data_IF_232546026097
#
_entry.id   IF_232546026097
#
_cell.length_a   1.000
_cell.length_b   1.000
_cell.length_c   1.000
_cell.angle_alpha   90.00
_cell.angle_beta   90.00
_cell.angle_gamma   90.00
#
_symmetry.space_group_name_H-M   'P 1'
#
loop_
_entity.id
_entity.type
_entity.pdbx_description
1 polymer ?
#
# COMPACT_ATOMS: atom_id res chain seq x y z
N UNK A 1 -24.00 1.07 -8.30
CA UNK A 1 -25.26 1.43 -9.62
C UNK A 1 -24.55 3.10 -10.09
N UNK A 2 -24.28 3.86 -9.65
CA UNK A 2 -23.61 5.07 -9.61
C UNK A 2 -22.54 5.38 -10.48
N UNK A 3 -21.65 4.28 -11.01
CA UNK A 3 -20.75 3.89 -12.51
C UNK A 3 -21.67 3.48 -13.26
N UNK A 4 -22.92 3.10 -13.77
CA UNK A 4 -23.62 2.14 -14.21
C UNK A 4 -24.25 3.50 -15.25
N UNK A 5 -24.61 5.05 -14.07
CA UNK A 5 -25.06 5.98 -14.36
C UNK A 5 -24.16 6.65 -15.51
N UNK A 6 -23.16 6.13 -15.65
CA UNK A 6 -22.15 7.23 -16.50
C UNK A 6 -21.70 6.16 -17.46
N UNK A 7 -21.53 4.91 -17.19
CA UNK A 7 -20.99 4.31 -18.19
C UNK A 7 -22.31 2.62 -17.99
N UNK A 8 -22.98 2.28 -19.18
CA UNK A 8 -24.20 2.04 -19.00
C UNK A 8 -23.68 0.14 -19.31
N UNK A 9 -22.59 0.25 -19.83
CA UNK A 9 -22.27 -1.22 -20.63
C UNK A 9 -21.24 -2.09 -19.45
N UNK A 10 -21.17 -1.50 -18.27
CA UNK A 10 -20.50 -1.89 -16.92
C UNK A 10 -21.18 -3.21 -16.47
N UNK A 11 -20.82 -4.08 -16.50
CA UNK A 11 -21.20 -5.28 -15.17
C UNK A 11 -21.74 -4.44 -13.96
N UNK A 12 -22.86 -5.11 -13.15
CA UNK A 12 -23.07 -4.47 -11.68
C UNK A 12 -21.82 -5.22 -10.84
N UNK A 13 -21.31 -4.78 -10.42
CA UNK A 13 -20.51 -4.59 -9.34
C UNK A 13 -20.65 -5.41 -8.16
N UNK A 14 -20.40 -6.85 -7.41
CA UNK A 14 -21.43 -7.00 -5.82
C UNK A 14 -20.13 -7.13 -5.07
N UNK A 15 -20.56 -7.67 -3.66
CA UNK A 15 -19.46 -7.08 -2.65
C UNK A 15 -18.33 -7.94 -2.57
N UNK A 16 -18.50 -9.10 -3.52
CA UNK A 16 -16.91 -9.53 -3.68
C UNK A 16 -16.16 -9.10 -4.63
N UNK A 17 -16.85 -8.52 -5.10
CA UNK A 17 -15.63 -7.97 -6.66
C UNK A 17 -14.51 -6.66 -5.81
N UNK A 18 -15.14 -6.34 -4.15
CA UNK A 18 -13.87 -5.30 -3.72
C UNK A 18 -12.58 -6.10 -3.18
N UNK A 19 -13.43 -7.11 -2.95
CA UNK A 19 -12.27 -7.93 -2.29
C UNK A 19 -11.25 -8.93 -3.42
N UNK A 20 -11.72 -8.71 -4.33
CA UNK A 20 -11.08 -9.75 -5.52
C UNK A 20 -9.74 -9.40 -5.99
N UNK A 21 -9.04 -9.89 -6.44
CA UNK A 21 -7.56 -9.57 -7.21
C UNK A 21 -7.95 -10.38 -7.96
N UNK A 22 -8.20 -9.58 -9.45
CA UNK A 22 -8.35 -10.70 -10.58
C UNK A 22 -6.92 -10.93 -11.43
N UNK A 23 -5.72 -10.38 -10.93
CA UNK A 23 -4.62 -10.89 -12.22
C UNK A 23 -5.01 -10.85 -13.17
N UNK A 24 -6.04 -9.93 -14.01
CA UNK A 24 -6.56 -10.32 -15.29
C UNK A 24 -6.84 -8.86 -15.75
N UNK A 25 -7.44 -8.58 -17.16
CA UNK A 25 -7.90 -7.68 -17.49
C UNK A 25 -9.44 -6.94 -17.22
N UNK A 26 -9.43 -7.00 -15.54
CA UNK A 26 -10.62 -6.57 -15.14
C UNK A 26 -10.34 -5.88 -13.83
N UNK A 27 -11.27 -5.01 -14.12
CA UNK A 27 -11.11 -3.49 -13.43
C UNK A 27 -12.93 -3.65 -12.39
N UNK A 28 -12.98 -3.62 -11.03
CA UNK A 28 -14.02 -2.76 -10.49
C UNK A 28 -13.63 -1.19 -9.82
N UNK A 29 -14.75 -0.51 -10.64
CA UNK A 29 -14.97 0.67 -10.57
C UNK A 29 -16.62 1.49 -9.42
N UNK A 30 -15.52 1.87 -8.54
CA UNK A 30 -16.90 2.62 -7.72
C UNK A 30 -16.53 4.25 -7.59
N UNK A 31 -17.64 4.94 -7.55
CA UNK A 31 -18.12 6.32 -7.56
C UNK A 31 -18.29 6.42 -5.62
N UNK A 32 -17.37 6.94 -5.10
CA UNK A 32 -17.12 8.00 -3.69
C UNK A 32 -17.78 9.35 -3.81
N UNK A 33 -17.86 9.98 -2.54
CA UNK A 33 -18.29 11.43 -1.95
C UNK A 33 -16.78 11.88 -2.06
N UNK A 34 -15.43 11.28 -1.90
CA UNK A 34 -14.50 12.26 -1.77
C UNK A 34 -13.44 11.27 -0.38
N UNK A 35 -12.68 12.21 -0.25
CA UNK A 35 -11.32 11.43 0.29
C UNK A 35 -11.61 10.62 1.44
N UNK A 36 -12.69 10.94 2.20
CA UNK A 36 -12.87 9.90 3.56
C UNK A 36 -13.59 8.24 2.97
N UNK A 37 -14.30 8.83 2.07
CA UNK A 37 -14.43 7.76 1.47
C UNK A 37 -13.99 6.75 0.82
N UNK A 38 -13.35 7.28 0.06
CA UNK A 38 -11.91 6.49 -0.50
C UNK A 38 -11.28 6.11 0.52
N UNK A 39 -10.62 6.69 1.56
CA UNK A 39 -9.78 5.61 2.55
C UNK A 39 -10.28 4.86 3.18
N UNK A 40 -11.59 5.11 3.54
CA UNK A 40 -12.75 4.41 4.49
C UNK A 40 -12.65 2.78 2.99
N UNK A 41 -12.88 2.82 2.33
CA UNK A 41 -12.79 1.75 1.33
C UNK A 41 -11.79 1.18 1.18
N UNK A 42 -10.27 1.60 0.90
CA UNK A 42 -8.98 1.06 0.86
C UNK A 42 -8.98 0.34 2.17
N UNK A 43 -8.62 0.86 3.60
CA UNK A 43 -9.15 0.77 4.39
C UNK A 43 -9.48 -0.97 4.97
N UNK A 44 -10.54 -1.19 4.42
CA UNK A 44 -11.64 -1.71 4.10
C UNK A 44 -11.58 -3.22 3.32
N UNK A 45 -11.49 -3.14 2.01
CA UNK A 45 -11.19 -3.96 1.29
C UNK A 45 -9.81 -4.02 0.42
N UNK A 46 -9.05 -3.15 0.91
CA UNK A 46 -7.46 -3.43 0.39
C UNK A 46 -6.79 -4.10 1.05
N UNK A 47 -5.47 -4.91 0.33
CA UNK A 47 -5.08 -5.74 1.00
C UNK A 47 -3.62 -5.22 1.63
N UNK A 48 -3.75 -3.66 1.45
CA UNK A 48 -2.36 -2.81 2.62
C UNK A 48 -1.21 -2.88 1.89
N UNK A 49 -1.04 -3.51 -0.07
CA UNK A 49 -0.29 -3.62 -0.90
C UNK A 49 0.28 -2.67 -1.40
N UNK A 50 -0.22 -2.21 -2.55
CA UNK A 50 -0.23 -1.07 -2.97
C UNK A 50 -1.39 0.37 -3.21
N UNK A 51 -1.50 1.62 -3.00
CA UNK A 51 -2.45 2.38 -2.88
C UNK A 51 -2.04 3.40 -3.42
N UNK A 52 -2.72 4.39 -4.04
CA UNK A 52 -2.40 5.53 -4.53
C UNK A 52 -3.78 6.87 -4.88
N UNK A 53 -3.26 7.88 -4.64
CA UNK A 53 -4.04 9.18 -4.74
C UNK A 53 -3.53 9.80 -6.55
N UNK A 54 -4.71 10.11 -6.76
CA UNK A 54 -4.38 11.22 -7.75
C UNK A 54 -4.83 12.60 -7.87
N UNK A 55 -4.27 13.68 -7.67
CA UNK A 55 -4.73 14.97 -6.76
C UNK A 55 -3.89 16.04 -7.08
N UNK A 56 -4.38 17.32 -7.54
CA UNK A 56 -3.62 18.41 -7.55
C UNK A 56 -3.19 19.41 -5.75
N UNK A 57 -4.61 18.84 -4.98
CA UNK A 57 -4.80 19.47 -3.69
C UNK A 57 -3.47 18.53 -2.46
N UNK A 58 -2.97 19.66 -2.19
CA UNK A 58 -1.55 19.04 -1.57
C UNK A 58 -1.92 18.89 -0.06
N UNK A 59 -3.13 19.54 0.68
CA UNK A 59 -3.73 19.27 1.82
C UNK A 59 -4.32 17.15 1.94
N UNK A 60 -5.37 17.13 0.77
CA UNK A 60 -5.59 15.96 0.55
C UNK A 60 -4.65 15.13 0.10
N UNK A 61 -3.17 15.44 -0.79
CA UNK A 61 -2.64 14.62 -0.52
C UNK A 61 -1.00 14.05 0.27
N UNK A 62 -1.50 14.71 1.39
CA UNK A 62 -0.54 14.79 2.08
C UNK A 62 -1.62 14.03 3.49
N UNK A 63 -2.73 13.84 3.70
CA UNK A 63 -3.99 13.27 4.27
C UNK A 63 -4.17 11.32 3.81
N UNK A 64 -3.88 11.89 2.80
CA UNK A 64 -3.69 10.64 1.99
C UNK A 64 -2.60 9.32 2.58
N UNK A 65 -1.64 10.02 2.26
CA UNK A 65 -0.19 9.54 2.69
C UNK A 65 0.32 9.24 3.94
N UNK A 66 -0.99 9.75 5.09
CA UNK A 66 -0.39 9.57 6.35
C UNK A 66 -1.37 8.58 6.62
N UNK A 67 -2.77 8.42 6.12
CA UNK A 67 -3.84 7.51 6.65
C UNK A 67 -4.07 6.50 5.79
N UNK A 68 -3.83 6.04 4.77
CA UNK A 68 -4.18 5.25 4.04
C UNK A 68 -2.31 4.15 4.30
N UNK A 69 -2.75 2.69 5.16
CA UNK A 69 -2.04 1.98 6.00
C UNK A 69 -1.27 1.02 5.25
N UNK A 70 -0.94 0.90 3.76
CA UNK A 70 -0.58 0.21 2.94
C UNK A 70 0.72 0.06 2.95
N UNK A 71 1.68 -0.94 2.23
CA UNK A 71 3.26 -1.14 2.51
C UNK A 71 3.79 -0.12 1.55
N UNK A 72 2.95 0.48 0.34
CA UNK A 72 3.26 1.35 -0.57
C UNK A 72 2.20 2.49 -0.37
N UNK A 73 2.59 3.56 -0.51
CA UNK A 73 1.34 4.20 -1.06
C UNK A 73 1.86 5.74 -1.47
N UNK A 74 1.10 5.81 -2.94
CA UNK A 74 1.62 6.99 -3.77
C UNK A 74 1.32 7.84 -4.21
N UNK A 75 1.64 9.51 -4.13
CA UNK A 75 0.52 10.56 -5.03
C UNK A 75 1.21 10.77 -6.31
N UNK A 76 -0.01 10.66 -7.03
CA UNK A 76 0.18 10.79 -8.08
C UNK A 76 1.64 10.08 -9.08
N UNK A 77 1.68 8.89 -8.86
CA UNK A 77 2.45 7.82 -9.35
C UNK A 77 1.48 6.55 -9.32
N UNK A 78 2.39 5.68 -10.33
CA UNK A 78 1.33 4.40 -10.43
C UNK A 78 2.02 3.22 -9.76
N UNK A 79 0.87 2.23 -9.30
CA UNK A 79 1.31 1.97 -8.48
C UNK A 79 2.14 0.57 -8.71
N UNK A 80 2.43 0.55 -9.79
CA UNK A 80 3.31 -0.75 -10.58
C UNK A 80 4.99 0.20 -9.88
N UNK A 81 5.28 1.09 -9.61
CA UNK A 81 6.16 1.68 -8.96
C UNK A 81 6.51 0.77 -7.93
N UNK A 82 6.03 0.13 -7.21
CA UNK A 82 5.84 -0.96 -5.66
C UNK A 82 6.94 -1.79 -5.97
N UNK A 83 8.15 -1.95 -6.32
CA UNK A 83 9.21 -2.70 -6.67
C UNK A 83 10.38 -2.04 -6.27
N UNK A 84 10.97 -3.48 -5.69
CA UNK A 84 12.29 -3.17 -4.87
C UNK A 84 13.50 -2.55 -6.03
N UNK A 85 13.37 -2.93 -7.27
CA UNK A 85 14.80 -2.13 -8.46
C UNK A 85 14.23 -0.75 -8.48
N UNK A 86 12.69 -0.74 -8.70
CA UNK A 86 12.17 1.26 -8.95
C UNK A 86 12.64 2.17 -7.72
N UNK A 87 12.16 1.23 -6.42
CA UNK A 87 12.60 1.26 -5.08
C UNK A 87 14.20 2.20 -5.01
N UNK A 88 15.28 1.34 -5.72
CA UNK A 88 16.89 1.58 -5.50
C UNK A 88 17.45 0.49 -4.50
N UNK A 89 16.44 -0.61 -4.43
CA UNK A 89 16.78 -1.55 -3.75
C UNK A 89 18.05 -2.50 -3.90
N UNK A 90 17.69 -2.37 -5.71
CA UNK A 90 18.92 -3.37 -6.27
C UNK A 90 18.81 -4.34 -6.31
N UNK A 91 17.58 -5.03 -5.66
CA UNK A 91 17.02 -6.71 -5.78
C UNK A 91 15.80 -6.57 -4.46
N UNK A 92 14.80 -7.14 -5.06
CA UNK A 92 13.93 -7.82 -3.97
C UNK A 92 14.00 -9.38 -3.94
N UNK A 93 13.46 -9.83 -2.52
CA UNK A 93 12.74 -11.45 -2.59
C UNK A 93 11.64 -11.21 -2.78
N UNK A 94 10.88 -10.35 -2.30
CA UNK A 94 9.62 -10.14 -2.52
C UNK A 94 8.90 -8.82 -1.86
N UNK A 95 7.48 -9.05 -1.83
CA UNK A 95 6.62 -7.68 -1.33
C UNK A 95 6.19 -7.77 -0.21
N UNK A 96 6.46 -7.42 1.00
CA UNK A 96 6.02 -7.73 2.62
C UNK A 96 4.58 -6.93 2.34
N UNK A 97 3.24 -7.41 3.01
CA UNK A 97 2.55 -6.70 2.99
C UNK A 97 2.07 -6.60 4.93
N UNK A 98 2.45 -7.44 5.79
CA UNK A 98 2.61 -7.34 7.27
C UNK A 98 3.49 -5.83 7.99
N UNK A 99 3.15 -5.91 8.64
CA UNK A 99 3.76 -4.58 9.41
C UNK A 99 4.75 -4.30 10.66
N UNK A 100 5.07 -5.89 11.11
CA UNK A 100 6.55 -6.21 11.47
C UNK A 100 7.48 -6.48 10.60
N UNK A 101 8.74 -6.70 11.39
CA UNK A 101 10.14 -6.45 10.59
C UNK A 101 10.53 -5.61 9.30
N UNK A 102 9.91 -6.24 8.07
CA UNK A 102 10.23 -5.79 6.76
C UNK A 102 8.94 -5.54 6.08
N UNK A 103 8.59 -4.26 5.30
CA UNK A 103 7.09 -3.97 4.78
C UNK A 103 7.59 -2.87 3.33
N UNK A 104 6.79 -4.00 2.36
CA UNK A 104 7.34 -3.41 0.99
C UNK A 104 8.25 -4.14 0.29
N UNK A 105 8.72 -3.41 -0.53
CA UNK A 105 9.79 -4.27 -1.20
C UNK A 105 10.46 -5.08 0.12
N UNK A 106 11.19 -5.86 -0.27
CA UNK A 106 12.09 -6.71 0.50
C UNK A 106 13.37 -6.83 -0.12
N UNK A 107 14.66 -5.74 0.21
CA UNK A 107 15.90 -5.89 -0.28
C UNK A 107 16.68 -6.79 0.91
N UNK A 108 18.00 -6.29 0.54
CA UNK A 108 18.81 -7.11 1.76
C UNK A 108 18.50 -6.97 3.24
N UNK A 109 18.23 -6.09 3.38
CA UNK A 109 18.29 -5.46 4.90
C UNK A 109 16.87 -5.99 5.44
N UNK A 110 16.31 -6.32 5.00
CA UNK A 110 14.88 -7.22 5.07
C UNK A 110 15.80 -8.86 5.60
N UNK A 111 16.84 -8.83 4.93
CA UNK A 111 16.98 -10.77 5.53
C UNK A 111 18.12 -10.67 6.56
N UNK A 112 18.32 -9.35 7.45
CA UNK A 112 19.09 -9.12 8.22
C UNK A 112 18.89 -9.43 9.67
N UNK A 113 19.34 -9.47 10.74
CA UNK A 113 18.98 -8.81 12.16
C UNK A 113 19.72 -8.43 12.88
N UNK A 114 19.58 -7.77 13.89
CA UNK A 114 19.85 -6.56 14.75
C UNK A 114 20.05 -7.73 16.20
N UNK A 115 21.78 -7.52 16.55
CA UNK A 115 21.86 -7.90 18.22
C UNK A 115 23.20 -6.90 18.70
N UNK A 116 22.95 -6.54 20.04
CA UNK A 116 23.50 -5.76 20.90
C UNK A 116 25.11 -6.48 20.79
N UNK A 117 26.31 -5.82 20.85
CA UNK A 117 27.56 -6.37 21.53
C UNK A 117 27.57 -5.23 21.93
N UNK A 118 27.77 -5.43 23.84
CA UNK A 118 28.50 -4.98 24.87
C UNK A 118 29.94 -5.35 25.09
N UNK A 119 31.15 -4.53 24.63
CA UNK A 119 32.21 -4.80 25.06
C UNK A 119 32.42 -4.29 26.71
N UNK A 120 32.87 -5.17 27.50
CA UNK A 120 33.45 -5.05 29.00
C UNK A 120 34.81 -5.12 29.42
N UNK A 121 35.11 -3.99 30.39
CA UNK A 121 36.84 -4.61 30.96
C UNK A 121 35.89 -4.57 32.92
N UNK A 122 35.48 -5.52 33.33
CA UNK A 122 35.55 -5.36 34.73
C UNK A 122 33.54 -4.56 35.04
N UNK A 123 32.66 -4.47 34.18
CA UNK A 123 31.70 -3.90 34.83
C UNK A 123 30.73 -4.24 35.54
N UNK A 124 30.43 -3.84 36.71
CA UNK A 124 29.17 -4.37 37.46
C UNK A 124 27.69 -3.63 36.98
N UNK A 125 26.75 -4.20 37.58
CA UNK A 125 25.34 -3.79 37.76
C UNK A 125 25.07 -3.33 39.37
N UNK A 126 24.68 -2.06 39.52
CA UNK A 126 24.39 -1.25 41.02
C UNK A 126 22.71 -2.23 40.97
#
# INVERSE_FOLDING_TARGET
ERVRAILSECRPATEADWYAEYLAPVLAVRVVAGIDAAIEHIATYGSQHTDAIVTEDYSRARRFVREVDSSSVMVNASTRFADGFEYGLGAEIGISTDKLHARGPVGLEGLTSQKFVVLGDGHVRA
#
